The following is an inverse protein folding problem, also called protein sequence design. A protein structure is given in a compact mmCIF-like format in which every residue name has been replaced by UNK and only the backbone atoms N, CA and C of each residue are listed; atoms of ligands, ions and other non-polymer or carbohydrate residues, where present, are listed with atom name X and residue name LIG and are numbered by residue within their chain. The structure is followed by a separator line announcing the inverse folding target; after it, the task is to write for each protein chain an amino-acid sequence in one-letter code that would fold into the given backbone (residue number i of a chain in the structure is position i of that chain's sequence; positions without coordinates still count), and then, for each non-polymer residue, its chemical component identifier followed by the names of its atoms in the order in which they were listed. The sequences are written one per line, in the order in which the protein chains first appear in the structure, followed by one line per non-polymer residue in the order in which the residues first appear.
data_IF_740676391299
#
_entry.id   IF_740676391299
#
_cell.length_a   1.000
_cell.length_b   1.000
_cell.length_c   1.000
_cell.angle_alpha   90.00
_cell.angle_beta   90.00
_cell.angle_gamma   90.00
#
_symmetry.space_group_name_H-M   'P 1'
#
loop_
_entity.id
_entity.type
_entity.pdbx_description
1 polymer ?
#
# COMPACT_ATOMS: atom_id res chain seq x y z
N UNK A 1 -9.39 -1.60 -16.11
CA UNK A 1 -8.26 -0.90 -15.10
C UNK A 1 -6.82 -1.57 -14.79
N UNK A 2 -5.94 -0.58 -14.94
CA UNK A 2 -4.69 -1.44 -14.05
C UNK A 2 -4.78 -0.92 -12.62
N UNK A 3 -3.87 -1.24 -12.28
CA UNK A 3 -3.18 -1.07 -10.62
C UNK A 3 -1.82 -0.22 -10.42
N UNK A 4 -1.51 -0.61 -9.07
CA UNK A 4 -0.07 -0.35 -9.15
C UNK A 4 0.92 -1.31 -8.98
N UNK A 5 2.11 -0.98 -9.71
CA UNK A 5 2.97 -2.65 -9.28
C UNK A 5 3.37 -2.20 -7.60
N UNK A 6 4.03 -3.04 -6.84
CA UNK A 6 4.34 -2.90 -5.11
C UNK A 6 5.69 -3.64 -5.19
N UNK A 7 6.54 -3.02 -4.17
CA UNK A 7 7.51 -3.91 -3.54
C UNK A 7 7.57 -3.34 -2.08
N UNK A 8 7.83 -4.50 -1.42
CA UNK A 8 7.70 -3.95 0.10
C UNK A 8 8.66 -5.09 0.71
N UNK A 9 9.67 -4.77 2.01
CA UNK A 9 10.47 -5.21 2.87
C UNK A 9 10.17 -4.67 4.18
N UNK A 10 10.90 -5.35 4.65
CA UNK A 10 11.21 -5.33 6.50
C UNK A 10 12.46 -4.93 6.70
N UNK A 11 13.08 -3.60 7.01
CA UNK A 11 14.31 -3.09 7.10
C UNK A 11 14.87 -3.11 8.78
N UNK A 12 15.49 -4.59 8.95
CA UNK A 12 16.03 -4.42 10.17
C UNK A 12 17.40 -4.04 10.46
N UNK A 13 17.65 -3.11 11.65
CA UNK A 13 18.73 -2.36 12.16
C UNK A 13 19.05 -3.08 13.12
N UNK A 14 20.85 -3.58 12.82
CA UNK A 14 20.78 -3.98 14.27
C UNK A 14 22.40 -3.10 14.88
N UNK A 15 21.82 -2.86 16.45
CA UNK A 15 23.84 -1.54 17.14
C UNK A 15 23.91 -2.45 18.25
N UNK A 16 24.29 -1.91 19.26
CA UNK A 16 25.07 -2.24 20.29
C UNK A 16 24.12 -1.51 21.51
N UNK A 17 23.38 -2.44 22.67
CA UNK A 17 22.73 -2.21 23.57
C UNK A 17 23.73 -1.26 24.85
N UNK A 18 23.00 -0.23 25.40
CA UNK A 18 24.22 0.18 26.51
C UNK A 18 23.02 0.84 27.31
N UNK A 19 23.12 1.24 28.28
CA UNK A 19 22.68 2.40 29.38
C UNK A 19 22.58 3.34 29.17
N UNK A 20 21.27 3.93 28.47
CA UNK A 20 21.23 5.49 27.97
C UNK A 20 21.23 6.63 28.55
N UNK A 21 21.22 6.68 30.42
CA UNK A 21 21.97 7.58 31.11
C UNK A 21 23.50 7.37 31.51
N UNK A 22 23.72 6.09 31.87
CA UNK A 22 24.99 5.79 32.20
C UNK A 22 26.01 5.33 31.57
N UNK A 23 26.15 5.48 30.67
CA UNK A 23 26.83 4.64 29.06
C UNK A 23 26.71 5.13 27.93
N UNK A 24 25.85 6.34 27.71
CA UNK A 24 25.04 6.23 26.52
C UNK A 24 26.23 6.28 24.87
N UNK A 25 27.38 6.63 25.30
CA UNK A 25 28.87 6.34 24.74
C UNK A 25 29.10 5.12 23.80
N UNK A 26 28.54 4.10 24.56
CA UNK A 26 28.82 2.54 24.71
C UNK A 26 27.35 1.79 23.42
N UNK A 27 26.89 2.60 23.28
CA UNK A 27 25.51 2.13 22.55
C UNK A 27 25.51 2.70 21.21
N UNK A 28 24.71 1.98 20.20
CA UNK A 28 24.64 2.38 18.89
C UNK A 28 22.75 1.89 18.58
N UNK A 29 22.31 2.67 18.58
CA UNK A 29 20.91 3.05 18.08
C UNK A 29 19.94 2.12 17.14
N UNK A 30 19.98 1.11 17.04
CA UNK A 30 19.22 0.72 15.96
C UNK A 30 17.49 1.46 15.62
N UNK A 31 17.57 2.00 16.67
CA UNK A 31 15.81 2.99 16.49
C UNK A 31 16.53 4.60 15.60
N UNK A 32 17.54 4.77 15.83
CA UNK A 32 18.19 6.06 15.20
C UNK A 32 18.22 5.90 13.74
N UNK A 33 18.38 4.37 13.52
CA UNK A 33 18.79 3.96 12.11
C UNK A 33 17.85 3.66 11.65
N UNK A 34 16.33 3.99 11.93
CA UNK A 34 15.06 3.62 11.77
C UNK A 34 14.60 5.07 11.16
N UNK A 35 14.71 5.90 12.49
CA UNK A 35 14.27 7.43 12.44
C UNK A 35 15.11 7.93 11.40
N UNK A 36 16.20 7.66 11.29
CA UNK A 36 17.53 8.54 10.01
C UNK A 36 16.21 8.18 8.62
N UNK A 37 16.36 7.02 8.66
CA UNK A 37 16.11 6.26 7.02
C UNK A 37 14.73 6.66 6.84
N UNK A 38 13.55 6.76 7.66
CA UNK A 38 12.38 7.20 7.63
C UNK A 38 12.43 9.07 7.03
N UNK A 39 13.53 9.36 8.13
CA UNK A 39 13.54 10.90 7.57
C UNK A 39 14.28 11.09 6.49
N UNK A 40 14.92 10.06 6.17
CA UNK A 40 15.30 10.39 4.12
C UNK A 40 14.77 10.04 3.38
N UNK A 41 13.47 9.07 3.64
CA UNK A 41 12.52 8.37 2.83
C UNK A 41 11.46 9.81 2.88
N UNK A 42 11.35 10.22 3.77
CA UNK A 42 10.66 11.80 3.48
C UNK A 42 11.21 12.98 2.74
N UNK A 43 12.32 13.09 2.70
CA UNK A 43 13.07 14.00 1.93
C UNK A 43 12.93 13.18 0.56
N UNK A 44 13.13 12.05 0.01
CA UNK A 44 13.16 11.34 -1.28
C UNK A 44 11.82 11.57 -1.97
N UNK A 45 10.48 11.55 -0.82
CA UNK A 45 9.17 12.08 -1.45
C UNK A 45 9.36 13.71 -2.12
N UNK A 46 9.79 14.25 -1.88
CA UNK A 46 9.79 15.57 -2.92
C UNK A 46 9.98 15.04 -4.40
N UNK A 47 11.05 14.21 -4.45
CA UNK A 47 11.96 13.81 -5.54
C UNK A 47 11.54 12.32 -6.20
N UNK A 48 10.12 12.03 -5.94
CA UNK A 48 9.67 10.89 -6.93
C UNK A 48 8.96 11.39 -8.07
N UNK A 49 8.05 10.93 -8.86
CA UNK A 49 6.47 11.10 -9.89
C UNK A 49 5.56 11.10 -8.69
N UNK A 50 4.85 12.10 -8.80
CA UNK A 50 3.49 12.24 -7.89
C UNK A 50 2.44 11.20 -7.71
N UNK A 51 2.44 10.44 -8.76
CA UNK A 51 2.18 8.73 -8.96
C UNK A 51 3.14 8.06 -7.95
N UNK A 52 3.99 7.89 -7.07
CA UNK A 52 4.40 7.21 -6.28
C UNK A 52 3.44 6.84 -4.77
N UNK A 53 3.90 5.83 -4.38
CA UNK A 53 3.33 5.90 -3.17
C UNK A 53 4.24 5.20 -1.97
N UNK A 54 5.19 5.90 -0.97
CA UNK A 54 6.08 5.35 -0.27
C UNK A 54 5.17 4.84 1.15
N UNK A 55 5.07 3.70 1.66
CA UNK A 55 4.40 4.20 3.43
C UNK A 55 5.46 3.18 3.92
N UNK A 56 5.61 3.59 5.84
CA UNK A 56 5.40 2.40 6.40
C UNK A 56 5.19 2.81 7.38
N UNK A 57 5.33 1.52 8.06
CA UNK A 57 5.10 2.01 9.82
C UNK A 57 6.39 0.90 10.43
N UNK A 58 7.38 1.70 11.82
CA UNK A 58 7.89 1.15 13.09
C UNK A 58 7.57 0.24 13.53
N UNK A 59 7.89 -1.47 12.94
CA UNK A 59 7.06 -2.77 13.52
C UNK A 59 8.01 -2.93 14.84
N UNK A 60 9.03 -2.63 14.87
CA UNK A 60 9.77 -2.65 16.61
C UNK A 60 10.65 -1.08 16.54
N UNK A 61 10.50 -0.81 17.77
CA UNK A 61 11.18 0.68 18.06
C UNK A 61 12.16 0.56 19.61
N UNK A 62 12.14 -0.80 20.12
CA UNK A 62 13.12 -1.26 21.53
C UNK A 62 11.97 -1.26 22.53
N UNK A 63 11.90 -1.47 23.66
CA UNK A 63 11.40 -1.74 24.76
C UNK A 63 11.24 -1.13 26.01
N UNK A 64 12.71 -0.15 26.04
CA UNK A 64 12.30 0.69 27.40
C UNK A 64 13.43 1.92 26.95
N UNK A 65 12.51 3.12 27.68
CA UNK A 65 13.46 4.23 27.04
C UNK A 65 15.43 4.68 27.55
N UNK A 66 14.73 3.56 29.22
CA UNK A 66 16.43 3.62 29.46
C UNK A 66 17.92 2.52 28.87
N UNK A 67 17.18 1.74 27.78
CA UNK A 67 18.05 1.12 27.23
C UNK A 67 17.82 1.27 25.60
N UNK A 68 19.34 2.00 25.14
CA UNK A 68 19.79 2.06 24.08
C UNK A 68 19.42 0.39 22.57
N UNK A 69 18.37 0.79 21.91
CA UNK A 69 17.77 -0.14 21.67
C UNK A 69 18.79 -1.00 20.36
N UNK A 70 18.88 -2.24 20.54
CA UNK A 70 19.56 -3.34 19.78
C UNK A 70 19.17 -3.83 18.58
N UNK A 71 18.23 -3.86 18.54
CA UNK A 71 17.45 -3.87 17.29
C UNK A 71 16.21 -3.05 17.24
N UNK A 72 16.13 -2.51 15.84
CA UNK A 72 15.10 -2.03 15.37
C UNK A 72 14.58 -2.18 13.94
N UNK A 73 13.29 -2.49 13.55
CA UNK A 73 12.44 -2.23 12.67
C UNK A 73 11.29 -1.75 11.53
N UNK A 74 11.92 -1.61 10.45
CA UNK A 74 10.48 -0.33 9.79
C UNK A 74 10.09 -1.35 8.56
N UNK A 75 8.89 -1.34 8.20
CA UNK A 75 8.01 -1.91 7.00
C UNK A 75 7.57 -1.28 5.97
N UNK A 76 8.25 -1.31 5.08
CA UNK A 76 8.03 -0.77 3.76
C UNK A 76 7.38 -1.02 2.82
N UNK A 77 6.14 -0.15 2.25
CA UNK A 77 5.51 -0.37 0.64
C UNK A 77 5.83 0.62 -0.52
N UNK A 78 6.27 0.49 -1.20
CA UNK A 78 7.21 1.70 -2.25
C UNK A 78 5.94 0.73 -3.77
N UNK A 79 5.08 1.44 -4.16
CA UNK A 79 3.91 1.78 -5.30
C UNK A 79 4.46 2.57 -6.05
N UNK A 80 4.66 2.36 -7.40
CA UNK A 80 4.64 3.23 -8.47
C UNK A 80 3.72 2.06 -9.70
N UNK A 81 3.10 3.08 -10.67
CA UNK A 81 2.22 2.61 -12.04
C UNK A 81 3.18 1.64 -12.67
N UNK A 82 4.42 2.19 -12.85
CA UNK A 82 5.30 1.68 -13.93
C UNK A 82 6.16 0.75 -13.30
N UNK A 83 7.21 -0.29 -13.36
CA UNK A 83 7.61 -1.32 -12.94
C UNK A 83 8.96 -0.89 -12.97
N UNK A 84 9.67 -0.35 -14.25
CA UNK A 84 10.68 0.45 -13.77
C UNK A 84 11.24 1.77 -13.30
N UNK A 85 10.01 2.68 -13.13
CA UNK A 85 10.32 3.53 -12.28
C UNK A 85 10.29 3.17 -10.52
N UNK A 86 9.76 2.17 -10.38
CA UNK A 86 9.63 1.17 -9.33
C UNK A 86 10.82 0.98 -8.91
N UNK A 87 11.52 0.11 -9.67
CA UNK A 87 12.77 -0.46 -9.50
C UNK A 87 13.66 1.05 -9.05
N UNK A 88 14.00 1.73 -9.65
CA UNK A 88 14.81 2.71 -9.70
C UNK A 88 15.00 3.25 -7.87
N UNK A 89 13.21 3.43 -8.01
CA UNK A 89 12.73 4.30 -6.53
C UNK A 89 13.10 3.55 -5.25
N UNK A 90 13.04 2.04 -5.48
CA UNK A 90 13.16 1.27 -4.58
C UNK A 90 14.93 1.28 -4.40
N UNK A 91 15.47 1.15 -5.14
CA UNK A 91 17.31 1.55 -5.86
C UNK A 91 17.64 2.86 -4.09
N UNK A 92 17.04 4.09 -4.20
CA UNK A 92 16.95 4.86 -3.98
C UNK A 92 16.67 4.73 -2.06
N UNK A 93 15.35 4.00 -2.10
CA UNK A 93 15.00 3.60 -0.76
C UNK A 93 15.97 2.68 0.11
N UNK A 94 16.73 1.90 -0.63
CA UNK A 94 17.31 0.62 0.18
C UNK A 94 19.21 1.90 -0.38
N UNK A 95 19.59 2.70 -0.71
CA UNK A 95 20.13 3.48 -0.34
C UNK A 95 20.22 4.65 0.97
N UNK A 96 19.25 4.85 1.11
CA UNK A 96 18.84 5.46 2.88
C UNK A 96 18.68 4.56 3.51
N UNK A 97 18.64 2.92 3.51
CA UNK A 97 18.52 2.33 4.60
C UNK A 97 20.36 2.09 4.74
N UNK A 98 21.14 2.31 3.76
CA UNK A 98 22.56 1.95 3.89
C UNK A 98 23.27 3.46 5.01
N UNK A 99 22.83 4.31 4.44
CA UNK A 99 23.17 5.45 4.46
C UNK A 99 22.83 5.62 5.94
N UNK A 100 21.89 5.26 6.44
CA UNK A 100 20.99 5.54 8.02
C UNK A 100 21.95 4.81 8.75
N UNK A 101 22.07 3.40 8.44
CA UNK A 101 23.20 2.06 9.23
C UNK A 101 24.79 2.81 9.40
N UNK A 102 25.05 3.28 8.62
CA UNK A 102 26.46 4.12 8.07
C UNK A 102 26.48 5.42 9.33
N UNK A 103 25.80 6.12 9.26
CA UNK A 103 25.84 7.22 10.00
C UNK A 103 25.26 7.30 11.38
N UNK A 104 24.72 6.17 11.96
CA UNK A 104 24.30 5.57 13.09
C UNK A 104 25.30 4.92 13.64
N UNK A 105 26.29 4.19 12.87
CA UNK A 105 26.88 3.03 13.36
C UNK A 105 26.65 1.63 13.86
N UNK A 106 24.96 0.85 13.06
CA UNK A 106 24.81 -0.22 13.10
C UNK A 106 24.78 -0.69 11.60
N UNK A 107 24.30 -1.86 11.61
CA UNK A 107 24.46 -2.58 10.52
C UNK A 107 22.71 -2.68 10.03
N UNK A 108 22.58 -3.14 8.93
CA UNK A 108 21.18 -3.00 7.79
C UNK A 108 20.93 -4.19 7.52
N UNK A 109 19.66 -4.99 7.36
CA UNK A 109 19.31 -6.43 6.16
C UNK A 109 18.19 -5.45 6.19
N UNK A 110 17.83 -6.60 5.28
CA UNK A 110 16.21 -6.31 4.91
C UNK A 110 15.59 -7.56 4.07
N UNK A 111 14.55 -8.08 4.38
CA UNK A 111 13.72 -9.12 4.09
C UNK A 111 12.54 -8.70 2.68
N UNK A 112 12.88 -8.96 1.80
CA UNK A 112 11.62 -8.44 0.85
C UNK A 112 10.74 -9.40 1.24
N UNK A 113 9.55 -8.72 1.39
CA UNK A 113 7.74 -9.61 1.83
C UNK A 113 7.07 -9.95 0.89
N UNK A 114 7.40 -9.10 -0.29
CA UNK A 114 6.60 -9.39 -1.77
C UNK A 114 6.88 -8.43 -2.80
N UNK A 115 6.04 -8.57 -3.70
CA UNK A 115 6.46 -7.60 -4.77
C UNK A 115 5.48 -8.14 -5.72
N UNK A 116 4.98 -7.00 -6.71
CA UNK A 116 3.82 -7.69 -7.81
C UNK A 116 3.78 -6.80 -8.93
N UNK A 117 3.62 -6.85 -10.09
CA UNK A 117 3.40 -6.07 -11.14
C UNK A 117 2.23 -5.56 -11.09
N UNK A 118 1.90 -4.12 -11.99
CA UNK A 118 0.50 -3.99 -11.95
C UNK A 118 -0.38 -4.79 -12.74
N UNK A 119 -1.57 -4.38 -12.87
CA UNK A 119 -2.18 -5.60 -13.52
C UNK A 119 -2.26 -4.82 -15.18
N UNK A 120 -1.98 -5.72 -16.23
CA UNK A 120 -1.93 -5.30 -17.45
C UNK A 120 -3.74 -5.71 -17.85
N UNK A 121 -4.25 -4.55 -18.48
CA UNK A 121 -5.37 -4.32 -18.92
C UNK A 121 -5.57 -5.40 -20.04
N UNK A 122 -6.60 -6.07 -20.08
CA UNK A 122 -7.31 -6.92 -21.52
C UNK A 122 -8.31 -6.44 -21.88
N UNK A 123 -8.70 -5.07 -22.66
CA UNK A 123 -9.74 -4.49 -23.12
C UNK A 123 -10.64 -5.22 -23.77
N UNK A 124 -10.50 -6.28 -24.81
CA UNK A 124 -10.96 -7.44 -25.61
C UNK A 124 -12.08 -8.13 -24.37
N UNK A 125 -11.58 -8.97 -23.13
CA UNK A 125 -11.75 -9.52 -22.52
C UNK A 125 -12.94 -8.66 -21.38
N UNK A 126 -13.03 -7.49 -21.17
CA UNK A 126 -13.48 -6.58 -20.17
C UNK A 126 -14.52 -6.26 -21.13
N UNK A 127 -14.40 -6.12 -22.70
CA UNK A 127 -15.86 -5.49 -23.02
C UNK A 127 -17.02 -7.06 -23.30
N UNK A 128 -16.03 -7.71 -23.29
CA UNK A 128 -16.67 -9.38 -23.21
C UNK A 128 -17.44 -9.31 -22.11
N UNK A 129 -16.66 -8.78 -21.10
CA UNK A 129 -17.59 -9.55 -19.67
C UNK A 129 -18.59 -8.15 -19.39
N UNK A 130 -18.12 -6.78 -19.73
CA UNK A 130 -19.33 -5.60 -19.74
C UNK A 130 -20.37 -5.83 -20.79
N UNK A 131 -19.96 -6.72 -21.82
CA UNK A 131 -21.22 -6.60 -22.35
C UNK A 131 -22.54 -8.12 -21.72
N UNK A 132 -22.17 -9.26 -20.90
CA UNK A 132 -22.66 -9.94 -20.47
C UNK A 132 -22.87 -9.37 -18.85
N UNK A 133 -22.32 -8.91 -18.42
CA UNK A 133 -23.07 -7.86 -17.38
C UNK A 133 -24.13 -7.25 -17.74
N UNK A 134 -23.98 -6.38 -18.81
CA UNK A 134 -25.22 -5.60 -19.73
C UNK A 134 -26.11 -6.44 -20.18
N UNK A 135 -26.29 -7.99 -20.29
CA UNK A 135 -27.39 -9.09 -20.26
C UNK A 135 -27.95 -9.45 -19.32
N UNK A 136 -27.17 -9.84 -18.05
CA UNK A 136 -27.36 -10.19 -16.78
C UNK A 136 -28.43 -9.40 -16.47
N UNK A 137 -27.94 -7.77 -16.16
CA UNK A 137 -28.74 -6.80 -15.98
C UNK A 137 -28.23 -6.51 -14.29
N UNK A 138 -28.91 -5.54 -13.66
CA UNK A 138 -28.59 -4.98 -12.42
C UNK A 138 -29.98 -6.16 -11.55
N UNK A 139 -29.29 -5.80 -9.93
CA UNK A 139 -30.54 -6.39 -9.46
C UNK A 139 -31.32 -5.11 -8.37
N UNK A 140 -32.86 -5.44 -8.21
CA UNK A 140 -33.71 -4.61 -7.36
C UNK A 140 -33.57 -5.10 -5.88
N UNK A 141 -33.41 -4.12 -5.20
CA UNK A 141 -33.61 -4.28 -3.57
C UNK A 141 -34.83 -4.23 -3.75
N UNK A 142 -35.06 -5.18 -2.05
CA UNK A 142 -36.08 -5.00 -1.47
C UNK A 142 -36.66 -3.61 -0.84
N UNK A 143 -37.56 -4.05 -0.09
CA UNK A 143 -37.71 -2.46 1.02
C UNK A 143 -37.04 -3.04 2.36
N UNK A 144 -37.17 -4.43 2.33
CA UNK A 144 -36.22 -4.54 3.71
C UNK A 144 -34.50 -4.33 3.70
N UNK A 145 -33.97 -4.89 2.66
CA UNK A 145 -32.51 -4.26 2.19
C UNK A 145 -32.48 -2.60 2.22
N UNK A 146 -33.63 -1.93 1.42
CA UNK A 146 -33.18 -0.81 1.80
C UNK A 146 -33.49 -0.20 3.07
N UNK A 147 -34.51 -0.45 4.03
CA UNK A 147 -34.16 -0.18 5.40
C UNK A 147 -33.03 -0.41 5.99
N UNK A 148 -32.39 -1.51 5.64
CA UNK A 148 -31.23 -2.24 6.21
C UNK A 148 -29.77 -0.68 5.52
N UNK A 149 -30.10 -0.67 4.67
CA UNK A 149 -29.23 -0.06 4.29
C UNK A 149 -28.85 1.21 4.68
N UNK A 150 -29.89 1.64 4.74
CA UNK A 150 -30.51 3.16 5.45
C UNK A 150 -30.03 3.39 6.82
N UNK A 151 -30.14 2.59 7.47
CA UNK A 151 -29.77 2.32 8.99
C UNK A 151 -28.34 2.08 8.92
N UNK A 152 -27.38 1.28 8.06
CA UNK A 152 -25.94 1.12 7.95
C UNK A 152 -25.28 3.05 7.40
N UNK A 153 -26.37 3.41 6.68
CA UNK A 153 -25.89 4.85 5.82
C UNK A 153 -25.85 5.84 6.81
N UNK A 154 -26.47 5.59 7.79
CA UNK A 154 -26.28 6.47 9.59
C UNK A 154 -25.13 6.51 9.96
N UNK A 155 -24.48 5.66 9.92
CA UNK A 155 -22.95 5.36 10.47
C UNK A 155 -21.84 5.69 9.44
N UNK A 156 -21.99 6.40 8.39
CA UNK A 156 -21.12 6.67 7.65
C UNK A 156 -20.91 7.84 7.98
N UNK A 157 -19.95 8.50 7.76
CA UNK A 157 -19.39 10.20 7.58
C UNK A 157 -20.33 10.61 6.98
N UNK A 158 -20.74 12.08 8.03
CA UNK A 158 -21.77 13.44 7.33
C UNK A 158 -20.94 13.49 5.69
N UNK A 159 -22.18 13.43 4.72
CA UNK A 159 -21.99 13.38 3.12
C UNK A 159 -21.21 12.07 2.39
N UNK A 160 -20.92 11.35 3.34
CA UNK A 160 -20.06 10.37 2.67
C UNK A 160 -21.33 9.21 1.97
N UNK A 161 -22.13 9.24 2.32
CA UNK A 161 -23.66 8.41 1.62
C UNK A 161 -23.80 9.02 -0.07
N UNK A 162 -24.30 8.08 -1.16
CA UNK A 162 -24.31 8.51 -2.35
C UNK A 162 -25.64 7.75 -2.88
N UNK A 163 -26.76 8.21 -2.59
CA UNK A 163 -28.41 7.65 -3.17
C UNK A 163 -28.05 7.64 -4.59
N UNK A 164 -28.62 6.50 -4.93
CA UNK A 164 -29.22 6.05 -6.11
C UNK A 164 -27.92 5.21 -6.65
N UNK A 165 -27.10 4.61 -6.59
CA UNK A 165 -26.14 3.61 -7.37
C UNK A 165 -25.67 2.47 -7.56
N UNK A 166 -26.03 1.67 -6.49
CA UNK A 166 -26.17 0.23 -6.60
C UNK A 166 -26.53 -0.96 -7.66
N UNK A 167 -27.30 -0.33 -8.59
CA UNK A 167 -28.03 -0.88 -8.96
C UNK A 167 -28.40 -0.82 -10.64
N UNK A 168 -27.24 -0.73 -11.37
CA UNK A 168 -27.03 -0.61 -12.77
C UNK A 168 -25.42 -1.01 -12.61
N UNK A 169 -25.58 -1.64 -14.07
CA UNK A 169 -24.04 -1.44 -14.95
C UNK A 169 -23.51 0.25 -15.34
N UNK A 170 -22.41 -0.12 -14.80
CA UNK A 170 -21.74 1.25 -15.17
C UNK A 170 -21.15 1.31 -16.94
N UNK A 171 -21.25 2.20 -17.18
CA UNK A 171 -20.90 2.50 -18.78
C UNK A 171 -19.34 2.32 -18.90
N UNK A 172 -18.90 1.06 -19.69
CA UNK A 172 -17.62 0.47 -20.12
C UNK A 172 -16.96 1.65 -20.13
N UNK A 173 -15.94 1.91 -19.35
CA UNK A 173 -14.53 2.72 -19.65
C UNK A 173 -13.12 1.67 -19.91
N UNK A 174 -12.11 2.75 -20.47
CA UNK A 174 -10.77 2.06 -20.38
C UNK A 174 -10.06 3.05 -19.71
N UNK A 175 -8.69 2.58 -19.59
CA UNK A 175 -7.57 3.34 -19.28
C UNK A 175 -7.43 3.69 -17.26
N UNK A 176 -9.27 3.45 -17.15
CA UNK A 176 -8.76 3.05 -15.30
C UNK A 176 -7.62 2.62 -14.64
N UNK A 177 -7.14 3.35 -13.97
CA UNK A 177 -6.60 2.95 -13.02
C UNK A 177 -6.57 2.78 -11.28
N UNK A 178 -6.32 2.15 -10.46
CA UNK A 178 -6.70 1.98 -9.11
C UNK A 178 -5.32 1.83 -8.47
N UNK A 179 -5.63 3.11 -7.19
CA UNK A 179 -4.48 3.04 -6.81
C UNK A 179 -3.65 2.19 -5.50
N UNK A 180 -4.69 0.57 -5.45
CA UNK A 180 -4.35 -0.38 -4.82
C UNK A 180 -3.41 -1.15 -5.78
N UNK A 181 -2.58 -2.20 -5.11
CA UNK A 181 -1.87 -3.48 -5.74
C UNK A 181 -2.73 -4.60 -5.24
N UNK A 182 -2.35 -5.71 -6.50
CA UNK A 182 -2.45 -6.94 -6.00
C UNK A 182 -2.18 -7.80 -6.90
N UNK A 183 -1.87 -8.96 -6.46
CA UNK A 183 -1.35 -10.30 -6.98
C UNK A 183 -1.66 -10.62 -8.43
N UNK A 184 -3.03 -10.01 -8.34
CA UNK A 184 -3.48 -10.38 -10.17
C UNK A 184 -2.64 -9.75 -10.98
N UNK A 185 -1.75 -8.59 -10.60
CA UNK A 185 -1.33 -8.11 -11.37
C UNK A 185 -0.02 -9.25 -12.06
N UNK A 186 1.10 -10.17 -11.22
CA UNK A 186 1.46 -11.01 -12.06
C UNK A 186 0.70 -12.29 -12.76
N UNK A 187 -0.68 -12.47 -12.56
CA UNK A 187 -0.75 -13.56 -13.18
C UNK A 187 -1.48 -12.63 -14.71
N UNK A 188 -1.89 -11.36 -15.05
CA UNK A 188 -2.65 -10.66 -15.77
C UNK A 188 -1.09 -10.91 -17.15
N UNK A 189 -0.23 -10.54 -16.41
CA UNK A 189 1.20 -10.54 -17.50
C UNK A 189 1.60 -12.30 -18.18
N UNK A 190 0.84 -13.24 -17.44
CA UNK A 190 1.03 -14.64 -17.90
C UNK A 190 -0.03 -15.14 -18.40
N UNK A 191 -1.30 -14.89 -18.17
CA UNK A 191 -2.55 -15.23 -18.97
C UNK A 191 -3.55 -14.12 -19.14
N UNK A 192 -4.22 -14.07 -19.78
CA UNK A 192 -5.35 -12.61 -20.29
C UNK A 192 -6.69 -12.78 -19.10
N UNK A 193 -6.51 -11.92 -18.60
CA UNK A 193 -6.96 -11.66 -17.63
C UNK A 193 -8.28 -10.60 -17.42
N UNK A 194 -9.48 -10.54 -16.38
CA UNK A 194 -10.27 -9.29 -16.61
C UNK A 194 -10.81 -9.85 -15.52
N UNK A 195 -11.22 -8.52 -14.41
CA UNK A 195 -11.63 -8.80 -13.06
C UNK A 195 -13.04 -7.60 -13.08
N UNK A 196 -13.99 -8.23 -12.63
CA UNK A 196 -15.07 -7.18 -12.24
C UNK A 196 -15.32 -6.21 -11.05
N UNK A 197 -15.93 -5.72 -10.31
CA UNK A 197 -16.51 -5.30 -9.23
C UNK A 197 -18.30 -5.50 -9.31
N UNK A 198 -18.55 -5.76 -7.81
CA UNK A 198 -19.93 -5.57 -7.27
C UNK A 198 -20.09 -4.78 -6.16
N UNK A 199 -21.33 -4.35 -6.57
CA UNK A 199 -21.97 -3.11 -5.27
C UNK A 199 -22.00 -4.58 -4.04
N UNK A 200 -21.18 -4.51 -2.92
CA UNK A 200 -21.35 -5.07 -1.51
C UNK A 200 -21.87 -4.30 -0.53
N UNK A 201 -20.80 -2.91 -0.76
CA UNK A 201 -21.78 -2.14 0.36
C UNK A 201 -22.36 -1.29 0.24
N UNK A 202 -23.05 -0.35 1.15
CA UNK A 202 -23.66 0.82 1.07
C UNK A 202 -22.88 1.81 0.29
N UNK A 203 -23.19 2.51 -0.78
CA UNK A 203 -22.34 3.97 -1.20
C UNK A 203 -22.41 4.73 0.06
N UNK A 204 -21.37 5.13 -0.20
CA UNK A 204 -20.18 5.84 0.58
C UNK A 204 -19.23 5.15 1.94
N UNK A 205 -19.38 3.92 1.60
CA UNK A 205 -18.61 3.39 2.28
C UNK A 205 -17.29 3.21 2.21
N UNK A 206 -16.18 3.55 3.10
CA UNK A 206 -14.86 3.60 3.15
C UNK A 206 -14.13 1.95 2.69
N UNK A 207 -13.39 1.41 1.72
CA UNK A 207 -12.76 0.50 1.64
C UNK A 207 -12.07 -0.05 2.56
N UNK A 208 -11.38 1.00 3.63
CA UNK A 208 -11.02 -0.03 5.31
C UNK A 208 -11.20 0.88 6.06
#
# INVERSE_FOLDING_TARGET
ASTLANRSAKFTFTGVSSHAASAPERGRSALDAVESMNFMVNLLREHVPSSTRLHYVITNGGATPNVVPNTAESFYYVRHPNENALREIWDRVVATADAAAMGTGTTMDYEVIHGNYSVLPNDTLARVMHDNLSRVGGFAYSDVDKIFANEIAKTLPKGAYIEGRPIGVKPFETGQRSNGSTDVGDVSWTVPTVGMTAATWVPGTGAH
#
